data_IF_081091482644
#
_entry.id   IF_081091482644
#
_cell.length_a   1.000
_cell.length_b   1.000
_cell.length_c   1.000
_cell.angle_alpha   90.00
_cell.angle_beta   90.00
_cell.angle_gamma   90.00
#
_symmetry.space_group_name_H-M   'P 1'
#
loop_
_entity.id
_entity.type
_entity.pdbx_description
1 polymer ?
#
# COMPACT_ATOMS: atom_id res chain seq x y z
N UNK A 1 -13.40 -16.72 2.67
CA UNK A 1 -14.05 -17.04 1.43
C UNK A 1 -14.52 -14.90 0.42
N UNK A 2 -15.26 -14.28 1.72
CA UNK A 2 -15.06 -13.45 0.84
C UNK A 2 -13.68 -12.29 0.07
N UNK A 3 -12.85 -12.39 0.83
CA UNK A 3 -11.95 -11.75 0.06
C UNK A 3 -11.70 -12.65 -1.50
N UNK A 4 -11.95 -13.93 -1.49
CA UNK A 4 -11.69 -14.38 -3.04
C UNK A 4 -12.54 -13.98 -3.95
N UNK A 5 -14.03 -13.61 -3.43
CA UNK A 5 -15.12 -13.27 -4.29
C UNK A 5 -14.71 -12.15 -4.74
N UNK A 6 -14.72 -11.37 -3.70
CA UNK A 6 -14.58 -9.83 -4.19
C UNK A 6 -13.11 -9.69 -5.24
N UNK A 7 -11.96 -10.66 -4.96
CA UNK A 7 -10.62 -9.92 -6.01
C UNK A 7 -11.11 -10.76 -6.96
N UNK A 8 -12.30 -11.32 -7.26
CA UNK A 8 -12.51 -11.85 -8.77
C UNK A 8 -13.39 -11.26 -9.34
N UNK A 9 -14.04 -10.35 -8.72
CA UNK A 9 -14.86 -9.69 -9.81
C UNK A 9 -13.88 -8.66 -10.14
N UNK A 10 -14.65 -7.36 -11.58
CA UNK A 10 -13.88 -6.51 -11.78
C UNK A 10 -13.04 -5.19 -11.12
N UNK A 11 -11.79 -5.04 -11.68
CA UNK A 11 -11.15 -4.26 -10.77
C UNK A 11 -11.01 -2.78 -12.35
N UNK A 12 -11.56 -2.20 -12.43
CA UNK A 12 -11.36 -1.14 -12.95
C UNK A 12 -10.68 0.56 -12.69
N UNK A 13 -9.78 0.57 -13.64
CA UNK A 13 -9.16 2.31 -13.32
C UNK A 13 -9.92 3.42 -13.56
N UNK A 14 -10.64 4.10 -12.57
CA UNK A 14 -11.11 5.11 -12.23
C UNK A 14 -10.32 6.35 -12.73
N UNK A 15 -9.41 6.79 -12.51
CA UNK A 15 -8.52 8.09 -12.53
C UNK A 15 -7.14 7.87 -12.02
N UNK A 16 -6.85 8.85 -12.73
CA UNK A 16 -5.25 9.30 -11.52
C UNK A 16 -5.17 11.06 -11.42
N UNK A 17 -4.97 11.23 -9.89
CA UNK A 17 -4.88 12.07 -9.61
C UNK A 17 -3.65 13.20 -9.14
N UNK A 18 -3.04 14.03 -9.85
CA UNK A 18 -2.42 14.92 -9.36
C UNK A 18 -1.72 15.28 -8.44
N UNK A 19 -0.94 16.27 -7.80
CA UNK A 19 -0.98 17.12 -6.90
C UNK A 19 -2.25 18.33 -7.59
N UNK A 20 -2.47 19.18 -6.61
CA UNK A 20 -3.33 20.28 -7.18
C UNK A 20 -4.18 19.95 -7.17
N UNK A 21 -4.97 18.65 -8.09
CA UNK A 21 -6.18 18.36 -8.39
C UNK A 21 -6.72 18.09 -7.21
N UNK A 22 -8.44 17.98 -7.64
CA UNK A 22 -9.46 17.49 -7.18
C UNK A 22 -9.81 16.15 -6.70
N UNK A 23 -9.77 15.22 -5.69
CA UNK A 23 -9.90 14.23 -5.38
C UNK A 23 -11.08 13.55 -5.56
N UNK A 24 -11.39 12.60 -6.40
CA UNK A 24 -12.77 11.73 -6.23
C UNK A 24 -13.30 12.45 -5.16
N UNK A 25 -14.42 12.04 -5.56
CA UNK A 25 -15.85 12.22 -4.45
C UNK A 25 -15.51 10.35 -3.49
N UNK A 26 -15.75 10.46 -2.19
CA UNK A 26 -15.40 9.47 -1.22
C UNK A 26 -16.86 8.50 -0.84
N UNK A 27 -17.16 8.14 -2.20
CA UNK A 27 -18.57 7.17 -2.45
C UNK A 27 -17.96 5.41 -1.85
N UNK A 28 -16.76 4.86 -1.83
CA UNK A 28 -16.71 3.46 -1.44
C UNK A 28 -15.63 3.70 -0.07
N UNK A 29 -15.45 2.24 0.93
CA UNK A 29 -14.28 2.23 1.46
C UNK A 29 -12.80 2.47 0.90
N UNK A 30 -12.38 2.83 1.24
CA UNK A 30 -10.72 3.10 0.33
C UNK A 30 -9.78 2.51 1.12
N UNK A 31 -8.71 1.25 0.69
CA UNK A 31 -7.85 0.39 0.73
C UNK A 31 -6.37 1.53 -0.21
N UNK A 32 -5.76 2.02 0.83
CA UNK A 32 -4.33 3.05 0.13
C UNK A 32 -3.59 1.74 0.04
N UNK A 33 -2.41 2.23 -1.19
CA UNK A 33 -1.21 0.73 -0.95
C UNK A 33 0.01 2.36 -1.03
N UNK A 34 0.94 2.29 0.03
CA UNK A 34 1.88 3.07 0.00
C UNK A 34 3.40 2.27 -0.05
N UNK A 35 4.04 2.36 -0.16
CA UNK A 35 5.69 1.93 -0.22
C UNK A 35 7.03 2.45 -0.89
N UNK A 36 8.32 1.98 -0.36
CA UNK A 36 8.99 2.88 -1.61
C UNK A 36 9.57 2.41 -2.95
N UNK A 37 10.08 3.50 -3.93
CA UNK A 37 10.12 2.87 -5.42
C UNK A 37 11.06 1.67 -5.21
N UNK A 38 10.16 0.96 -6.47
CA UNK A 38 10.58 -0.78 -6.41
C UNK A 38 10.37 -1.47 -5.45
N UNK A 39 9.54 -1.25 -4.16
CA UNK A 39 8.89 -2.19 -3.28
C UNK A 39 8.93 -3.52 -3.58
N UNK A 40 7.98 -3.51 -5.28
CA UNK A 40 6.80 -4.44 -5.97
C UNK A 40 5.09 -4.19 -5.74
N UNK A 41 5.21 -3.03 -5.13
CA UNK A 41 4.03 -2.57 -5.29
C UNK A 41 2.61 -2.48 -6.08
N UNK A 42 3.32 -1.75 -7.66
CA UNK A 42 2.34 -2.49 -8.86
C UNK A 42 2.30 -4.30 -8.93
N UNK A 43 3.58 -4.71 -8.69
CA UNK A 43 3.35 -5.95 -8.65
C UNK A 43 2.45 -7.23 -7.86
N UNK A 44 2.43 -6.20 -6.96
CA UNK A 44 1.22 -6.92 -5.50
C UNK A 44 0.08 -6.19 -5.84
N UNK A 45 -0.53 -5.43 -6.41
CA UNK A 45 -1.60 -5.09 -7.30
C UNK A 45 -2.03 -6.03 -7.94
N UNK A 46 -1.00 -6.06 -9.28
CA UNK A 46 -1.74 -6.54 -10.02
C UNK A 46 -1.96 -8.75 -9.56
N UNK A 47 -0.65 -8.94 -9.06
CA UNK A 47 -1.17 -10.78 -8.37
C UNK A 47 -2.63 -10.16 -7.34
N UNK A 48 -2.69 -9.28 -6.52
CA UNK A 48 -3.44 -9.56 -5.27
C UNK A 48 -5.25 -9.10 -6.56
N UNK A 49 -5.45 -9.19 -7.67
CA UNK A 49 -6.28 -8.53 -8.56
C UNK A 49 -5.93 -9.35 -9.71
N UNK A 50 -5.68 -10.19 -9.61
CA UNK A 50 -5.39 -11.19 -10.87
C UNK A 50 -5.50 -11.11 -11.92
N UNK A 51 -4.91 -9.54 -12.35
CA UNK A 51 -4.79 -8.86 -13.28
C UNK A 51 -3.24 -8.74 -13.94
N UNK A 52 -2.69 -8.63 -14.94
CA UNK A 52 -1.26 -8.39 -15.63
C UNK A 52 -1.02 -7.00 -15.43
N UNK A 53 -1.65 -5.77 -15.62
CA UNK A 53 -1.19 -4.47 -16.00
C UNK A 53 -2.19 -3.97 -15.50
N UNK A 54 -2.95 -3.90 -14.65
CA UNK A 54 -3.90 -3.37 -13.90
C UNK A 54 -3.37 -1.29 -13.37
N UNK A 55 -1.65 -2.00 -12.37
CA UNK A 55 -1.10 -1.31 -11.79
C UNK A 55 0.30 -1.56 -13.03
N UNK A 56 0.53 -0.31 -13.69
CA UNK A 56 1.24 0.14 -14.82
C UNK A 56 3.20 -0.30 -13.66
N UNK A 57 3.64 -1.71 -14.07
CA UNK A 57 5.07 -1.83 -13.84
C UNK A 57 5.85 -0.73 -14.68
N UNK A 58 6.20 0.50 -13.74
CA UNK A 58 7.42 1.23 -14.53
C UNK A 58 8.87 1.10 -13.93
N UNK A 59 9.98 0.15 -14.80
CA UNK A 59 10.79 0.39 -14.57
C UNK A 59 11.88 2.05 -14.42
N UNK A 60 11.02 2.78 -14.76
CA UNK A 60 11.52 4.13 -15.03
C UNK A 60 11.13 5.02 -13.92
N UNK A 61 12.07 5.24 -12.61
CA UNK A 61 12.04 5.72 -11.75
C UNK A 61 11.54 7.12 -11.96
N UNK A 62 10.55 7.93 -11.03
CA UNK A 62 9.92 9.40 -11.15
C UNK A 62 8.50 9.51 -12.18
N UNK A 63 8.34 8.34 -12.65
CA UNK A 63 6.86 8.68 -13.65
C UNK A 63 5.67 8.44 -12.96
N UNK A 64 5.34 8.03 -11.48
CA UNK A 64 4.05 7.86 -11.09
C UNK A 64 4.06 9.41 -10.08
N UNK A 65 3.43 9.96 -10.23
CA UNK A 65 4.03 11.37 -9.45
C UNK A 65 2.07 11.43 -9.07
N UNK A 66 1.56 10.63 -9.49
CA UNK A 66 -0.18 10.37 -9.88
C UNK A 66 -1.00 9.60 -8.38
N UNK A 67 -1.87 9.84 -7.70
CA UNK A 67 -2.63 8.97 -6.82
C UNK A 67 -4.17 8.07 -7.94
N UNK A 68 -3.56 6.84 -7.83
CA UNK A 68 -4.38 6.21 -9.13
C UNK A 68 -5.25 5.45 -7.85
N UNK A 69 -6.46 5.70 -8.70
CA UNK A 69 -7.88 4.88 -7.82
C UNK A 69 -8.47 3.73 -8.84
N UNK A 70 -8.57 2.89 -8.28
CA UNK A 70 -9.29 1.59 -8.93
C UNK A 70 -10.44 0.97 -8.10
N UNK A 71 -11.37 0.88 -8.90
CA UNK A 71 -12.81 0.33 -8.52
C UNK A 71 -12.38 -1.30 -8.30
N UNK A 72 -12.94 -2.00 -7.44
CA UNK A 72 -12.83 -3.47 -7.27
C UNK A 72 -14.27 -3.56 -6.68
N UNK A 73 -15.31 -4.21 -8.17
CA UNK A 73 -16.25 -5.09 -7.64
C UNK A 73 -17.70 -4.06 -6.89
N UNK A 74 -17.31 -2.61 -7.54
CA UNK A 74 -18.41 -1.47 -6.73
C UNK A 74 -18.48 -1.62 -5.31
N UNK A 75 -17.99 -2.67 -4.75
CA UNK A 75 -17.61 -2.30 -3.01
C UNK A 75 -16.49 -1.48 -2.32
N UNK A 76 -15.13 -1.66 -3.24
CA UNK A 76 -14.12 -0.94 -2.79
C UNK A 76 -12.93 0.02 -3.70
N UNK A 77 -12.65 1.15 -3.49
CA UNK A 77 -11.63 1.79 -4.13
C UNK A 77 -10.01 1.55 -3.75
N UNK A 78 -9.50 0.96 -4.28
CA UNK A 78 -8.29 0.47 -4.17
C UNK A 78 -6.96 1.84 -4.42
N UNK A 79 -6.65 2.09 -3.56
CA UNK A 79 -5.66 3.43 -4.26
C UNK A 79 -4.02 3.25 -4.07
N UNK A 80 -3.24 3.32 -5.52
CA UNK A 80 -2.34 3.22 -5.40
C UNK A 80 -1.71 5.08 -5.46
N UNK A 81 -0.56 5.06 -4.41
CA UNK A 81 -0.02 6.09 -4.00
C UNK A 81 1.41 6.10 -4.32
N UNK A 82 1.74 7.44 -5.01
CA UNK A 82 3.06 7.17 -5.82
C UNK A 82 3.87 6.99 -4.86
N UNK A 83 5.14 6.07 -4.95
CA UNK A 83 6.15 5.81 -4.14
C UNK A 83 7.10 6.72 -4.11
N UNK A 84 7.42 6.45 -2.48
CA UNK A 84 8.83 7.71 -1.87
C UNK A 84 9.61 6.82 -1.83
N UNK A 85 11.14 7.47 -1.27
CA UNK A 85 11.85 6.81 -1.08
C UNK A 85 13.14 6.97 -2.27
N UNK A 86 13.17 7.56 -3.43
CA UNK A 86 13.95 7.48 -4.47
C UNK A 86 15.14 8.22 -4.30
N UNK A 87 16.53 7.56 -4.45
CA UNK A 87 17.98 7.50 -4.07
C UNK A 87 18.40 9.01 -5.00
N UNK A 88 17.54 9.39 -5.95
CA UNK A 88 17.89 10.78 -6.50
C UNK A 88 17.06 11.60 -6.55
N UNK A 89 16.31 11.63 -6.02
CA UNK A 89 15.00 12.71 -5.33
C UNK A 89 15.50 13.55 -4.83
N UNK A 90 15.13 15.00 -5.62
CA UNK A 90 15.64 16.56 -4.35
C UNK A 90 14.79 16.70 -3.40
N UNK A 91 14.91 17.39 -2.75
CA UNK A 91 14.23 18.12 -1.34
C UNK A 91 12.80 18.35 -1.79
N UNK A 92 12.27 19.22 -3.38
CA UNK A 92 11.11 19.54 -3.46
C UNK A 92 10.12 18.38 -3.94
N UNK A 93 11.16 17.12 -4.74
CA UNK A 93 10.31 16.27 -5.13
C UNK A 93 9.72 15.70 -3.49
N UNK A 94 10.88 15.26 -2.29
CA UNK A 94 10.48 14.89 -1.28
C UNK A 94 9.13 15.19 -0.84
N UNK A 95 9.49 16.81 -0.78
CA UNK A 95 8.38 18.04 -0.31
C UNK A 95 6.84 17.69 -1.06
N UNK A 96 7.46 17.19 -2.34
CA UNK A 96 5.69 17.51 -3.01
C UNK A 96 4.94 16.15 -2.81
N UNK A 97 5.68 15.35 -2.55
CA UNK A 97 5.42 13.55 -2.29
C UNK A 97 4.04 13.47 -0.63
N UNK A 98 5.20 14.61 0.42
CA UNK A 98 4.75 14.25 1.15
C UNK A 98 3.23 15.54 1.51
N UNK A 99 3.30 16.84 0.80
CA UNK A 99 2.28 17.64 0.38
C UNK A 99 1.26 16.58 -0.37
N UNK A 100 1.20 15.69 -1.10
CA UNK A 100 0.60 14.66 -2.01
C UNK A 100 -0.39 13.92 -1.34
N UNK A 101 0.61 13.05 -0.48
CA UNK A 101 -0.02 12.41 1.13
C UNK A 101 -0.70 12.36 2.40
N UNK A 102 -0.49 13.78 2.72
CA UNK A 102 -1.21 14.76 3.25
C UNK A 102 -2.31 15.37 3.40
N UNK A 103 -2.42 15.78 1.84
CA UNK A 103 -3.73 16.30 1.43
C UNK A 103 -4.81 15.11 1.34
N UNK A 104 -4.15 13.86 0.61
CA UNK A 104 -5.01 12.56 0.35
C UNK A 104 -5.35 12.17 1.98
N UNK A 105 -4.35 11.93 3.16
CA UNK A 105 -4.94 11.66 4.46
C UNK A 105 -5.91 12.13 5.13
N UNK A 106 -5.49 13.75 4.80
CA UNK A 106 -6.72 14.42 5.31
C UNK A 106 -8.38 14.68 5.31
N UNK A 107 -7.90 14.29 3.93
CA UNK A 107 -9.32 14.57 2.85
C UNK A 107 -10.32 13.35 2.81
N UNK A 108 -9.92 12.17 3.80
CA UNK A 108 -10.88 10.67 2.69
C UNK A 108 -11.15 10.32 4.25
N UNK A 109 -12.38 11.02 4.69
CA UNK A 109 -13.05 10.36 5.71
C UNK A 109 -13.11 8.57 5.19
N UNK A 110 -13.17 8.21 4.32
CA UNK A 110 -13.80 7.00 3.69
C UNK A 110 -12.47 6.06 3.86
N UNK A 111 -11.25 6.54 3.85
CA UNK A 111 -10.07 5.42 4.03
C UNK A 111 -9.65 5.30 5.11
N UNK A 112 -9.85 3.64 5.17
CA UNK A 112 -9.92 2.29 5.71
C UNK A 112 -8.33 2.17 6.51
N UNK A 113 -8.18 1.91 5.74
CA UNK A 113 -6.64 1.67 5.58
C UNK A 113 -5.26 1.92 4.78
N UNK A 114 -4.13 1.57 5.20
CA UNK A 114 -2.91 2.02 4.43
C UNK A 114 -2.26 0.64 4.39
N UNK A 115 -1.75 0.13 3.24
CA UNK A 115 -1.01 -1.05 3.49
C UNK A 115 0.27 -0.60 2.74
N UNK A 116 1.15 -0.86 4.15
CA UNK A 116 2.23 -0.03 3.89
C UNK A 116 3.13 -1.14 3.37
N UNK A 117 3.99 -1.23 1.94
CA UNK A 117 4.42 -1.81 1.55
C UNK A 117 6.17 -2.04 1.51
N UNK A 118 6.83 -2.93 2.69
CA UNK A 118 7.93 -3.23 3.01
C UNK A 118 8.61 -4.66 2.42
N UNK A 119 10.07 -4.24 1.28
CA UNK A 119 10.48 -5.39 0.98
C UNK A 119 11.39 -5.87 2.00
N UNK A 120 11.09 -7.29 2.14
CA UNK A 120 11.68 -8.44 3.33
C UNK A 120 13.00 -8.48 3.46
N UNK A 121 13.65 -8.03 1.96
CA UNK A 121 15.14 -8.22 2.24
C UNK A 121 15.50 -7.16 3.03
N UNK A 122 14.94 -5.98 3.22
CA UNK A 122 15.40 -4.62 3.65
C UNK A 122 14.67 -4.21 5.02
N UNK A 123 13.91 -5.07 5.41
CA UNK A 123 12.98 -4.29 6.46
C UNK A 123 12.44 -2.68 6.73
N UNK A 124 12.38 -2.43 7.72
CA UNK A 124 11.70 -1.09 7.57
C UNK A 124 13.01 0.03 7.72
N UNK A 125 12.99 0.61 7.03
CA UNK A 125 14.22 1.49 6.64
C UNK A 125 13.35 3.01 7.11
N UNK A 126 14.82 4.39 7.22
CA UNK A 126 14.37 5.24 7.45
C UNK A 126 13.34 6.51 6.83
N UNK A 127 13.13 5.96 5.61
CA UNK A 127 12.14 6.56 4.57
C UNK A 127 11.19 5.87 4.99
N UNK A 128 10.40 4.60 5.55
CA UNK A 128 9.47 3.91 6.06
C UNK A 128 9.07 4.67 7.09
N UNK A 129 10.02 4.62 7.95
CA UNK A 129 10.14 5.17 9.65
C UNK A 129 9.02 6.69 9.38
N UNK A 130 9.75 7.58 8.49
CA UNK A 130 8.56 8.88 7.98
C UNK A 130 7.64 8.59 7.74
N UNK A 131 7.54 7.72 6.84
CA UNK A 131 5.84 7.30 6.44
C UNK A 131 4.44 6.82 7.36
N UNK A 132 5.56 6.25 8.53
CA UNK A 132 5.24 5.92 9.74
C UNK A 132 4.26 6.77 10.03
N UNK A 133 5.12 7.62 10.83
CA UNK A 133 4.89 9.12 11.65
C UNK A 133 3.95 9.69 11.00
N UNK A 134 3.98 9.92 9.86
CA UNK A 134 3.15 10.91 8.97
C UNK A 134 1.85 10.32 9.28
N UNK A 135 1.34 8.46 9.29
CA UNK A 135 0.06 7.78 9.49
C UNK A 135 -0.06 7.76 11.02
N UNK A 136 0.77 7.33 11.65
CA UNK A 136 0.70 8.29 13.21
C UNK A 136 -0.39 9.81 13.41
N UNK A 137 0.25 10.37 12.78
CA UNK A 137 0.04 11.67 12.86
C UNK A 137 -1.26 12.17 12.59
N UNK A 138 -1.38 11.87 11.22
CA UNK A 138 -2.91 11.89 10.48
C UNK A 138 -3.99 10.42 10.95
N UNK A 139 -3.61 10.06 12.14
CA UNK A 139 -4.37 8.89 12.69
C UNK A 139 -5.22 7.88 11.98
N UNK A 140 -3.91 7.29 10.70
CA UNK A 140 -4.77 7.01 10.01
C UNK A 140 -4.16 5.16 10.18
N UNK A 141 -5.05 4.18 9.86
CA UNK A 141 -4.32 2.96 10.42
C UNK A 141 -4.03 2.69 9.74
N UNK A 142 -2.60 2.21 9.81
CA UNK A 142 -2.22 1.32 8.42
C UNK A 142 -1.64 -0.33 8.66
N UNK A 143 -1.33 -1.03 7.92
CA UNK A 143 -0.77 -2.22 7.99
C UNK A 143 0.25 -2.36 7.16
N UNK A 144 0.92 -3.21 7.82
CA UNK A 144 2.85 -3.71 7.15
C UNK A 144 2.47 -4.72 5.91
N UNK A 145 3.04 -4.82 5.15
CA UNK A 145 3.01 -5.84 4.22
C UNK A 145 4.74 -6.35 3.53
N UNK A 146 4.90 -7.22 3.99
CA UNK A 146 6.07 -7.53 3.51
C UNK A 146 6.07 -8.46 1.98
N UNK A 147 6.68 -7.47 0.78
CA UNK A 147 7.03 -7.99 -0.22
C UNK A 147 8.31 -9.04 -0.32
N UNK A 148 8.12 -9.67 -1.51
CA UNK A 148 9.20 -10.42 -2.00
C UNK A 148 10.05 -11.52 -0.69
N UNK A 149 9.06 -12.36 -0.01
CA UNK A 149 9.64 -12.99 1.14
C UNK A 149 10.02 -14.19 0.45
N UNK A 150 9.48 -14.40 -1.06
CA UNK A 150 10.08 -16.04 -1.69
C UNK A 150 11.60 -15.75 -1.53
N UNK A 151 12.59 -14.46 -1.68
CA UNK A 151 13.60 -14.26 -1.77
C UNK A 151 14.31 -14.29 -0.37
N UNK A 152 14.01 -14.63 0.76
CA UNK A 152 14.26 -14.73 1.82
C UNK A 152 14.28 -16.29 2.32
N UNK A 153 15.09 -16.52 3.17
CA UNK A 153 15.32 -18.45 3.86
C UNK A 153 14.55 -17.80 4.96
N UNK A 154 13.49 -19.16 5.30
CA UNK A 154 12.78 -19.35 6.17
C UNK A 154 13.27 -18.18 7.83
N UNK A 155 13.86 -19.13 8.12
CA UNK A 155 14.90 -18.26 9.39
C UNK A 155 14.98 -17.23 9.54
N UNK A 156 15.72 -16.57 8.28
CA UNK A 156 15.90 -15.05 8.47
C UNK A 156 14.69 -14.00 8.26
N UNK A 157 13.49 -14.66 7.04
CA UNK A 157 12.06 -14.38 7.65
C UNK A 157 11.37 -14.16 8.86
N UNK A 158 11.53 -15.24 9.43
CA UNK A 158 10.90 -15.24 10.92
C UNK A 158 11.64 -13.92 11.85
N UNK A 159 13.28 -12.98 11.72
CA UNK A 159 13.56 -12.48 11.85
C UNK A 159 13.62 -11.03 11.99
N UNK A 160 13.23 -10.98 10.51
CA UNK A 160 12.38 -9.98 9.63
C UNK A 160 11.46 -9.71 10.34
N UNK A 161 10.09 -10.59 10.22
CA UNK A 161 8.77 -10.35 10.74
C UNK A 161 8.48 -9.58 12.46
N UNK A 162 9.97 -10.60 12.83
CA UNK A 162 9.67 -10.63 14.41
C UNK A 162 10.57 -8.72 14.64
N UNK A 163 11.55 -8.70 14.01
CA UNK A 163 12.02 -6.78 14.18
C UNK A 163 11.23 -6.14 13.71
N UNK A 164 9.87 -6.35 12.83
CA UNK A 164 9.05 -5.59 12.30
C UNK A 164 7.68 -5.44 13.03
N UNK A 165 7.40 -6.45 13.40
CA UNK A 165 6.72 -6.34 14.74
C UNK A 165 7.20 -5.74 16.15
N UNK A 166 8.13 -5.96 16.59
CA UNK A 166 8.37 -5.06 18.06
C UNK A 166 8.74 -3.82 17.33
N UNK A 167 8.81 -3.30 16.00
CA UNK A 167 8.66 -1.83 15.42
C UNK A 167 7.14 -1.64 15.52
N UNK A 168 6.46 -1.91 15.26
CA UNK A 168 5.24 -1.46 14.82
C UNK A 168 4.15 -1.11 16.05
N UNK A 169 5.08 -2.10 17.33
CA UNK A 169 4.09 -1.65 18.77
C UNK A 169 4.44 -0.36 19.24
N UNK A 170 5.22 0.48 18.48
CA UNK A 170 5.76 1.76 19.17
C UNK A 170 4.94 2.67 18.23
N UNK A 171 3.87 2.17 17.02
CA UNK A 171 3.22 3.22 16.63
C UNK A 171 1.84 2.87 16.74
N UNK A 172 1.19 4.40 17.08
CA UNK A 172 -0.36 4.11 17.71
C UNK A 172 -1.24 3.89 16.74
N UNK A 173 -0.86 4.33 15.01
CA UNK A 173 -1.88 3.63 14.02
C UNK A 173 -1.67 2.26 13.09
N UNK A 174 -0.31 1.63 13.60
CA UNK A 174 -0.09 0.41 13.03
C UNK A 174 -0.77 -0.21 13.75
N UNK A 175 -1.69 -1.11 12.66
CA UNK A 175 -2.48 -2.55 12.93
C UNK A 175 -1.16 -3.68 13.30
N UNK A 176 -1.82 -4.91 14.22
CA UNK A 176 -0.94 -5.21 14.55
C UNK A 176 -0.59 -7.21 13.69
N UNK A 177 -1.04 -7.17 12.79
CA UNK A 177 -0.99 -7.86 12.31
C UNK A 177 -0.25 -7.71 11.00
N UNK A 178 0.93 -8.52 10.38
CA UNK A 178 1.47 -8.39 9.45
C UNK A 178 1.29 -9.48 8.41
N UNK A 179 1.52 -8.95 6.79
CA UNK A 179 1.14 -9.80 5.78
C UNK A 179 2.36 -9.85 5.34
N UNK A 180 2.74 -11.21 5.08
CA UNK A 180 4.09 -11.81 4.48
C UNK A 180 3.64 -11.98 2.82
N UNK A 181 3.79 -11.42 1.94
CA UNK A 181 3.80 -11.94 0.53
C UNK A 181 4.75 -11.81 -0.40
N UNK A 182 4.49 -12.66 -1.54
CA UNK A 182 5.20 -12.86 -2.77
C UNK A 182 4.26 -12.91 -3.99
N UNK A 183 4.03 -11.44 -4.42
CA UNK A 183 3.52 -11.30 -5.72
C UNK A 183 4.35 -12.42 -7.04
N UNK A 184 5.75 -12.77 -6.74
CA UNK A 184 6.02 -13.92 -7.89
C UNK A 184 5.41 -15.67 -7.66
N UNK A 185 5.56 -15.78 -6.69
CA UNK A 185 5.57 -16.83 -5.89
C UNK A 185 3.40 -17.05 -5.55
N UNK A 186 3.14 -16.09 -5.61
CA UNK A 186 1.84 -16.18 -5.08
C UNK A 186 0.98 -16.61 -3.53
N UNK A 187 1.97 -16.06 -2.83
CA UNK A 187 2.03 -16.53 -1.30
C UNK A 187 1.43 -15.51 -0.46
N UNK A 188 0.85 -15.90 0.05
CA UNK A 188 0.04 -14.91 1.64
C UNK A 188 -0.69 -13.98 0.86
N UNK A 189 -1.46 -13.61 -0.67
CA UNK A 189 -2.25 -13.29 -1.28
C UNK A 189 -3.68 -13.27 -1.22
N UNK A 190 -3.95 -15.13 -0.39
CA UNK A 190 -5.31 -14.99 0.34
C UNK A 190 -5.43 -14.33 1.60
N UNK A 191 -4.72 -14.50 2.59
CA UNK A 191 -4.90 -13.16 3.64
C UNK A 191 -4.62 -11.97 3.21
N UNK A 192 -3.85 -11.68 2.56
CA UNK A 192 -4.34 -9.96 2.00
C UNK A 192 -5.57 -9.60 1.58
N UNK A 193 -6.25 -10.54 0.27
CA UNK A 193 -7.44 -10.48 0.14
C UNK A 193 -8.23 -10.51 0.84
N UNK A 194 -8.50 -11.41 2.38
CA UNK A 194 -9.27 -11.60 3.24
C UNK A 194 -8.86 -10.28 4.03
N UNK A 195 -7.94 -9.96 4.90
CA UNK A 195 -7.70 -8.91 5.20
C UNK A 195 -8.48 -7.40 4.64
N UNK A 196 -8.10 -7.37 3.65
CA UNK A 196 -8.69 -6.17 2.57
C UNK A 196 -10.19 -6.12 2.63
N UNK A 197 -10.68 -7.35 1.84
CA UNK A 197 -12.18 -7.23 1.79
C UNK A 197 -12.73 -7.20 3.11
N UNK A 198 -12.50 -7.71 4.30
CA UNK A 198 -13.18 -6.82 5.44
C UNK A 198 -13.20 -5.67 5.57
N UNK A 199 -12.02 -4.81 5.16
CA UNK A 199 -13.01 -3.59 5.11
C UNK A 199 -14.00 -2.79 4.36
N UNK A 200 -14.51 -3.61 3.64
CA UNK A 200 -15.74 -2.91 2.60
C UNK A 200 -17.02 -2.88 3.55
N UNK A 201 -17.30 -3.38 4.39
CA UNK A 201 -18.07 -3.79 5.22
C UNK A 201 -18.19 -3.11 6.68
N UNK A 202 -17.06 -2.29 6.84
CA UNK A 202 -16.52 -1.48 8.10
C UNK A 202 -17.57 -0.05 7.74
N UNK A 203 -18.61 0.40 8.89
CA UNK A 203 -19.04 1.61 8.64
C UNK A 203 -18.61 2.74 9.04
#
# INVERSE_FOLDING_TARGET
EKGRLLFTQECEFVMGVRPEADLPKAELPEVAFAGRSNVGKSSFLNALTNRNSLARTSNTPGRTREVNFFRLGGELMLVDLPGYGYAKAGKEEIERWNKLIEDYLRGRANLRRVCLLIDARRGIGAPDRKVMELLDKAAVVYQVVLTKVDKEKAGALAKIEQGVATEIVRHGAAYPEILATSAAKRLGLEAARASIAALADEE
#
